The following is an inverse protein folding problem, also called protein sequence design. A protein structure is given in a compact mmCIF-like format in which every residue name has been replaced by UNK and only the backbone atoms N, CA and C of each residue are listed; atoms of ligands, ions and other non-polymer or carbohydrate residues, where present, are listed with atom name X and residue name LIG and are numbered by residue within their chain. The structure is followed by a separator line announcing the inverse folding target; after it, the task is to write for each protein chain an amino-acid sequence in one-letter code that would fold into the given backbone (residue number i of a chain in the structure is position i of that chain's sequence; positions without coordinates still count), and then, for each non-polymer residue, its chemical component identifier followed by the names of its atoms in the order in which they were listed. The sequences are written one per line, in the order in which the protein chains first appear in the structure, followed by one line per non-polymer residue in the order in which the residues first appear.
data_IF_889083217816
#
_entry.id   IF_889083217816
#
_cell.length_a   1.000
_cell.length_b   1.000
_cell.length_c   1.000
_cell.angle_alpha   90.00
_cell.angle_beta   90.00
_cell.angle_gamma   90.00
#
_symmetry.space_group_name_H-M   'P 1'
#
loop_
_entity.id
_entity.type
_entity.pdbx_description
1 polymer ?
#
# COMPACT_ATOMS: atom_id res chain seq x y z
N UNK A 1 -34.90 18.99 -32.09
CA UNK A 1 -34.94 18.49 -33.16
C UNK A 1 -33.42 17.75 -33.19
N UNK A 2 -32.88 16.14 -32.64
CA UNK A 2 -33.67 15.27 -32.79
C UNK A 2 -33.43 14.03 -30.96
N UNK A 3 -34.47 13.97 -30.34
CA UNK A 3 -33.81 12.70 -29.75
C UNK A 3 -34.39 11.59 -30.26
N UNK A 4 -32.89 10.32 -30.38
CA UNK A 4 -33.45 9.21 -30.06
C UNK A 4 -33.03 8.48 -28.98
N UNK A 5 -33.86 8.26 -28.11
CA UNK A 5 -33.41 7.41 -27.14
C UNK A 5 -33.59 6.26 -27.23
N UNK A 6 -32.70 5.11 -27.32
CA UNK A 6 -33.40 3.76 -27.57
C UNK A 6 -32.71 2.51 -26.63
N UNK A 7 -34.27 2.56 -25.60
CA UNK A 7 -34.57 2.04 -24.89
C UNK A 7 -34.65 0.38 -25.84
N UNK A 8 -33.98 -0.43 -25.56
CA UNK A 8 -34.20 -1.69 -25.57
C UNK A 8 -33.05 -2.58 -25.14
N UNK A 9 -32.91 -3.37 -23.58
CA UNK A 9 -34.27 -4.28 -23.32
C UNK A 9 -33.19 -5.01 -22.73
N UNK A 10 -34.00 -5.17 -21.26
CA UNK A 10 -33.28 -5.90 -20.72
C UNK A 10 -34.07 -7.36 -20.68
N UNK A 11 -33.24 -8.15 -20.94
CA UNK A 11 -33.71 -9.53 -21.23
C UNK A 11 -32.27 -10.19 -20.93
N UNK A 12 -32.54 -10.32 -19.33
CA UNK A 12 -32.00 -11.49 -18.61
C UNK A 12 -31.70 -13.10 -19.25
N UNK A 13 -31.34 -13.76 -20.08
CA UNK A 13 -31.08 -15.21 -20.58
C UNK A 13 -30.25 -15.77 -20.09
N UNK A 14 -30.66 -16.08 -18.82
CA UNK A 14 -29.98 -17.47 -18.35
C UNK A 14 -29.30 -18.50 -18.83
N UNK A 15 -27.79 -18.47 -19.09
CA UNK A 15 -27.70 -19.88 -19.56
C UNK A 15 -26.32 -19.94 -18.88
N UNK A 16 -26.72 -20.36 -17.57
CA UNK A 16 -25.72 -21.64 -16.96
C UNK A 16 -25.45 -22.38 -17.19
N UNK A 17 -24.29 -23.07 -17.49
CA UNK A 17 -23.63 -24.58 -17.63
C UNK A 17 -21.88 -23.99 -17.71
N UNK A 18 -20.98 -23.76 -17.12
CA UNK A 18 -20.00 -24.89 -16.28
C UNK A 18 -18.87 -25.59 -17.15
N UNK A 19 -17.74 -24.63 -17.18
CA UNK A 19 -16.49 -24.70 -17.27
C UNK A 19 -16.08 -24.57 -16.22
N UNK A 20 -15.51 -25.37 -15.20
CA UNK A 20 -14.69 -25.41 -14.10
C UNK A 20 -13.35 -24.33 -14.19
N UNK A 21 -12.79 -23.82 -12.81
CA UNK A 21 -11.85 -23.72 -12.52
C UNK A 21 -11.19 -22.25 -13.11
N UNK A 22 -11.75 -21.21 -12.01
CA UNK A 22 -11.55 -20.02 -11.11
C UNK A 22 -10.37 -19.44 -11.92
N UNK A 23 -10.89 -18.76 -12.97
CA UNK A 23 -9.65 -17.57 -13.08
C UNK A 23 -10.46 -16.09 -12.38
N UNK A 24 -9.93 -16.24 -11.19
CA UNK A 24 -9.84 -15.25 -9.95
C UNK A 24 -8.42 -14.45 -10.88
N UNK A 25 -9.08 -13.81 -11.57
CA UNK A 25 -8.32 -12.22 -11.99
C UNK A 25 -8.59 -11.63 -10.68
N UNK A 26 -7.29 -11.97 -9.83
CA UNK A 26 -7.62 -10.87 -8.55
C UNK A 26 -6.87 -9.55 -9.25
N UNK A 27 -7.51 -9.25 -9.09
CA UNK A 27 -7.48 -7.44 -9.56
C UNK A 27 -7.08 -6.75 -8.41
N UNK A 28 -5.87 -7.19 -8.06
CA UNK A 28 -4.69 -6.08 -6.86
C UNK A 28 -4.11 -5.18 -7.66
N UNK A 29 -4.92 -4.24 -8.59
CA UNK A 29 -4.61 -2.86 -8.67
C UNK A 29 -5.63 -2.51 -8.95
N UNK A 30 -6.31 -1.77 -7.13
CA UNK A 30 -7.61 -0.51 -7.22
C UNK A 30 -6.72 -0.10 -7.96
N UNK A 31 -6.62 0.54 -8.93
CA UNK A 31 -6.18 1.93 -9.71
C UNK A 31 -7.23 3.04 -9.12
N UNK A 32 -6.47 3.28 -7.90
CA UNK A 32 -6.90 5.02 -7.71
C UNK A 32 -6.09 5.92 -8.44
N UNK A 33 -6.95 6.40 -9.29
CA UNK A 33 -6.21 7.13 -9.82
C UNK A 33 -5.53 8.61 -9.28
N UNK A 34 -4.13 8.07 -8.95
CA UNK A 34 -3.60 9.04 -7.89
C UNK A 34 -3.48 9.94 -9.27
N UNK A 35 -3.80 11.02 -8.30
CA UNK A 35 -3.65 12.59 -9.27
C UNK A 35 -2.43 12.55 -9.81
N UNK A 36 -1.77 12.80 -10.47
CA UNK A 36 -0.71 13.29 -11.02
C UNK A 36 0.36 14.82 -10.25
N UNK A 37 0.54 14.26 -9.22
CA UNK A 37 0.64 15.79 -8.34
C UNK A 37 2.68 16.03 -9.37
N UNK A 38 1.90 17.10 -9.53
CA UNK A 38 3.09 18.06 -9.71
C UNK A 38 4.26 17.53 -8.73
N UNK A 39 4.86 17.09 -8.51
CA UNK A 39 6.14 16.85 -7.98
C UNK A 39 6.46 18.65 -7.81
N UNK A 40 6.45 19.01 -6.52
CA UNK A 40 6.70 20.77 -6.45
C UNK A 40 8.65 20.13 -7.41
N UNK A 41 9.12 20.38 -8.00
CA UNK A 41 10.58 20.69 -8.34
C UNK A 41 10.87 21.48 -7.24
N UNK A 42 11.95 20.74 -6.45
CA UNK A 42 12.50 21.52 -5.41
C UNK A 42 13.22 22.26 -5.99
N UNK A 43 12.90 23.73 -6.70
CA UNK A 43 13.60 24.64 -6.62
C UNK A 43 13.84 25.60 -5.43
N UNK A 44 13.63 24.91 -4.14
CA UNK A 44 14.20 25.24 -2.91
C UNK A 44 15.69 25.12 -2.39
N UNK A 45 16.55 26.24 -3.03
CA UNK A 45 18.06 26.52 -2.44
C UNK A 45 18.23 25.08 -2.22
N UNK A 46 18.46 24.41 -3.23
CA UNK A 46 19.32 22.89 -3.31
C UNK A 46 19.49 21.78 -2.08
N UNK A 47 18.69 22.21 -0.99
CA UNK A 47 19.19 21.58 0.16
C UNK A 47 17.95 20.71 0.51
N UNK A 48 18.71 19.32 0.55
CA UNK A 48 17.67 18.17 0.64
C UNK A 48 17.62 18.02 2.78
N UNK A 49 16.48 18.01 3.05
CA UNK A 49 16.53 17.80 4.46
C UNK A 49 16.11 16.57 4.62
N UNK A 50 15.93 16.12 5.94
CA UNK A 50 14.86 14.36 6.01
C UNK A 50 13.98 14.86 6.17
N UNK A 51 12.91 15.93 5.67
CA UNK A 51 11.72 15.95 5.67
C UNK A 51 11.48 15.57 4.49
N UNK A 52 12.67 15.34 3.79
CA UNK A 52 11.99 15.16 2.25
C UNK A 52 12.15 14.19 1.73
N UNK A 53 12.54 13.08 3.03
CA UNK A 53 12.77 11.61 2.37
C UNK A 53 11.66 10.57 3.53
N UNK A 54 11.15 9.70 2.94
CA UNK A 54 10.30 8.64 3.16
C UNK A 54 11.30 7.12 3.02
N UNK A 55 10.84 6.70 4.41
CA UNK A 55 11.34 5.30 4.24
C UNK A 55 10.97 4.04 4.67
N UNK A 56 9.65 3.32 3.97
CA UNK A 56 9.37 2.08 4.20
C UNK A 56 10.13 0.68 4.51
N UNK A 57 10.11 0.54 5.66
CA UNK A 57 10.15 -0.97 6.15
C UNK A 57 9.05 -2.01 5.64
N UNK A 58 9.49 -2.72 4.87
CA UNK A 58 8.46 -3.99 4.67
C UNK A 58 9.03 -4.93 5.91
N UNK A 59 7.96 -6.04 6.29
CA UNK A 59 8.06 -6.74 7.42
C UNK A 59 7.02 -7.91 7.30
N UNK A 60 7.06 -8.43 8.43
CA UNK A 60 6.02 -9.47 8.75
C UNK A 60 6.08 -9.38 10.19
N UNK A 61 4.59 -10.30 10.64
CA UNK A 61 4.50 -10.13 12.09
C UNK A 61 5.57 -10.88 13.10
N UNK A 62 5.64 -11.79 12.31
CA UNK A 62 6.88 -12.93 12.37
C UNK A 62 8.22 -12.62 13.35
N UNK A 63 8.29 -11.44 12.49
CA UNK A 63 9.65 -11.21 12.47
C UNK A 63 9.71 -9.52 13.44
N UNK A 64 8.51 -8.88 13.75
CA UNK A 64 8.79 -7.94 15.07
C UNK A 64 9.07 -8.29 15.78
N UNK A 65 9.80 -9.04 16.63
CA UNK A 65 10.90 -9.07 17.76
C UNK A 65 12.62 -9.75 16.80
N UNK A 66 12.18 -10.88 16.30
CA UNK A 66 13.39 -11.08 15.65
C UNK A 66 14.78 -10.46 14.85
N UNK A 67 13.33 -9.41 14.14
CA UNK A 67 14.28 -8.44 12.99
C UNK A 67 14.07 -6.65 13.65
N UNK A 68 13.03 -6.68 14.29
CA UNK A 68 12.53 -4.94 14.31
C UNK A 68 12.80 -4.76 15.57
N UNK A 69 13.36 -5.65 16.50
CA UNK A 69 13.17 -5.07 17.70
C UNK A 69 14.95 -3.89 17.86
N UNK A 70 15.84 -5.11 17.20
CA UNK A 70 17.83 -4.31 16.74
C UNK A 70 17.31 -3.38 15.76
N UNK A 71 16.33 -2.91 14.70
CA UNK A 71 15.93 -1.89 14.33
C UNK A 71 15.73 -0.38 15.20
N UNK A 72 14.67 -1.06 15.52
CA UNK A 72 14.29 0.09 16.70
C UNK A 72 15.15 0.50 17.49
N UNK A 73 15.50 -0.54 18.46
CA UNK A 73 16.86 0.37 19.05
C UNK A 73 18.13 1.07 19.26
N UNK A 74 17.99 0.95 17.43
CA UNK A 74 19.48 1.59 16.53
C UNK A 74 18.88 2.57 16.07
N UNK A 75 19.20 2.68 14.62
CA UNK A 75 19.37 3.56 13.60
C UNK A 75 17.65 4.24 13.66
N UNK A 76 16.79 3.73 14.13
CA UNK A 76 15.00 4.19 13.67
C UNK A 76 15.07 5.34 14.66
N UNK A 77 15.89 5.28 15.87
CA UNK A 77 15.79 6.92 16.31
C UNK A 77 16.17 8.00 16.19
N UNK A 78 17.63 7.94 14.19
CA UNK A 78 17.53 8.90 14.24
C UNK A 78 16.57 9.40 12.82
N UNK A 79 15.95 8.79 12.25
CA UNK A 79 14.60 8.74 11.47
C UNK A 79 13.34 8.75 11.50
N UNK A 80 12.93 8.33 12.72
CA UNK A 80 11.35 7.86 13.33
C UNK A 80 10.06 8.86 12.48
N UNK A 81 10.47 9.80 12.51
CA UNK A 81 9.15 10.65 11.69
C UNK A 81 9.35 10.30 10.28
N UNK A 82 10.29 9.63 9.61
CA UNK A 82 10.45 9.47 8.14
C UNK A 82 10.34 7.81 8.06
N UNK A 83 9.96 7.19 9.10
CA UNK A 83 10.32 6.05 8.67
C UNK A 83 8.81 5.14 8.63
N UNK A 84 8.15 4.72 8.17
CA UNK A 84 7.13 4.13 8.12
C UNK A 84 7.18 1.88 8.01
N UNK A 85 6.57 1.41 9.25
CA UNK A 85 6.91 -0.08 8.88
C UNK A 85 5.71 -0.87 8.51
N UNK A 86 6.05 -1.63 7.49
CA UNK A 86 4.43 -2.72 6.64
C UNK A 86 4.36 -3.53 6.79
N UNK A 87 3.46 -4.04 7.65
CA UNK A 87 3.39 -5.41 8.01
C UNK A 87 1.99 -6.44 7.36
N UNK A 88 2.32 -7.65 7.83
CA UNK A 88 1.22 -8.08 8.00
C UNK A 88 0.09 -8.63 8.71
N UNK A 89 0.31 -8.14 10.13
CA UNK A 89 -0.10 -8.38 11.61
C UNK A 89 -0.18 -6.96 12.45
N UNK A 90 -1.00 -6.85 13.06
CA UNK A 90 -0.99 -5.81 14.22
C UNK A 90 -0.10 -6.36 15.41
N UNK A 91 0.45 -5.28 15.79
CA UNK A 91 1.26 -5.23 17.38
C UNK A 91 1.79 -3.58 17.61
N UNK A 92 0.94 -3.76 18.91
CA UNK A 92 0.77 -2.69 19.61
C UNK A 92 1.82 -1.81 20.47
N UNK A 93 2.75 -2.73 20.79
CA UNK A 93 4.06 -2.35 21.69
C UNK A 93 4.67 -1.91 20.68
N UNK A 94 5.14 -2.81 19.71
CA UNK A 94 5.62 -1.95 18.03
C UNK A 94 4.80 -0.37 17.57
N UNK A 95 3.98 -0.52 17.32
CA UNK A 95 2.94 0.90 17.06
C UNK A 95 3.07 1.72 17.61
N UNK A 96 3.29 1.89 19.67
CA UNK A 96 3.13 2.71 20.20
C UNK A 96 4.91 3.25 20.36
N UNK A 97 5.89 2.21 20.10
CA UNK A 97 7.35 2.24 20.15
C UNK A 97 7.56 3.23 19.10
N UNK A 98 6.46 3.56 17.93
CA UNK A 98 7.29 3.99 16.22
C UNK A 98 6.13 5.35 16.57
N UNK A 99 5.25 5.04 17.37
CA UNK A 99 4.26 6.60 17.26
C UNK A 99 3.27 6.80 16.32
N UNK A 100 2.77 5.44 16.39
CA UNK A 100 1.67 5.41 15.34
C UNK A 100 1.83 4.90 13.73
N UNK A 101 3.11 4.60 13.35
CA UNK A 101 3.93 4.67 12.15
C UNK A 101 4.15 2.87 11.51
N UNK A 102 3.49 2.19 12.34
CA UNK A 102 2.86 0.74 12.03
C UNK A 102 1.86 0.79 11.21
N UNK A 103 1.80 0.21 10.27
CA UNK A 103 0.65 -0.16 8.75
C UNK A 103 0.52 -1.30 8.82
N UNK A 104 -0.37 -2.05 9.04
CA UNK A 104 -1.18 -3.65 8.57
C UNK A 104 -1.70 -3.35 7.37
N UNK A 105 -0.98 -3.87 6.22
CA UNK A 105 -1.59 -4.31 4.99
C UNK A 105 -2.56 -4.69 4.76
N UNK A 106 -2.84 -5.57 5.69
CA UNK A 106 -3.99 -6.89 5.72
C UNK A 106 -3.77 -7.83 4.07
N UNK A 107 -2.36 -7.51 3.77
CA UNK A 107 -1.88 -8.90 2.82
C UNK A 107 -1.49 -10.13 3.48
N UNK A 108 -1.30 -11.19 2.39
CA UNK A 108 -1.26 -12.29 2.99
C UNK A 108 0.48 -12.59 4.02
N UNK A 109 0.99 -13.36 4.74
CA UNK A 109 1.70 -13.11 5.48
C UNK A 109 3.10 -14.18 5.06
N UNK A 110 2.55 -14.98 3.71
CA UNK A 110 4.03 -15.50 2.77
C UNK A 110 4.35 -15.06 2.09
N UNK A 111 5.93 -15.26 1.58
CA UNK A 111 6.56 -14.92 0.89
C UNK A 111 6.31 -15.26 -0.64
N UNK A 112 4.71 -15.28 -1.32
CA UNK A 112 5.13 -15.27 -2.67
C UNK A 112 4.43 -13.77 -3.08
N UNK A 113 4.75 -14.54 -4.18
CA UNK A 113 4.81 -12.86 -5.23
C UNK A 113 3.59 -12.04 -5.31
N UNK A 114 2.43 -12.67 -4.95
CA UNK A 114 1.35 -12.01 -4.91
C UNK A 114 1.15 -10.95 -3.34
N UNK A 115 1.39 -11.86 -2.40
CA UNK A 115 1.71 -11.39 -1.11
C UNK A 115 2.71 -9.65 -0.89
N UNK A 116 4.01 -10.42 -1.49
CA UNK A 116 4.95 -9.31 -1.75
C UNK A 116 4.64 -8.22 -2.47
N UNK A 117 4.63 -8.52 -3.56
CA UNK A 117 3.25 -7.38 -4.27
C UNK A 117 2.34 -6.20 -3.83
N UNK A 118 1.47 -7.15 -2.96
CA UNK A 118 0.17 -6.50 -2.46
C UNK A 118 1.41 -5.11 -1.07
N UNK A 119 1.94 -5.99 -0.65
CA UNK A 119 3.09 -5.07 0.83
C UNK A 119 3.40 -4.05 -0.40
N UNK A 120 4.04 -3.99 -1.65
CA UNK A 120 4.89 -3.07 -2.23
C UNK A 120 3.51 -1.98 -2.55
N UNK A 121 2.60 -2.68 -2.71
CA UNK A 121 1.23 -1.57 -3.23
C UNK A 121 1.01 -1.12 -2.32
N UNK A 122 0.96 -1.11 -1.04
CA UNK A 122 -0.11 -0.73 0.44
C UNK A 122 1.31 0.59 0.78
N UNK A 123 2.90 0.13 0.19
CA UNK A 123 3.78 0.91 0.55
C UNK A 123 3.63 1.90 -0.29
N UNK A 124 4.02 2.13 -1.61
CA UNK A 124 3.58 3.19 -2.74
C UNK A 124 2.68 4.34 -2.43
N UNK A 125 1.01 3.65 -2.22
CA UNK A 125 0.25 4.10 -1.75
C UNK A 125 0.20 5.00 -0.72
N UNK A 126 0.86 4.62 0.56
CA UNK A 126 1.10 5.48 1.51
C UNK A 126 2.60 6.29 0.99
N UNK A 127 3.60 6.18 0.40
CA UNK A 127 4.24 7.33 -0.16
C UNK A 127 3.35 8.24 -0.94
N UNK A 128 2.67 7.92 -1.99
CA UNK A 128 2.14 9.36 -2.53
C UNK A 128 1.12 9.74 -1.61
N UNK A 129 0.50 9.14 -0.83
CA UNK A 129 -0.58 9.84 0.09
C UNK A 129 0.21 10.74 0.90
N UNK A 130 1.68 10.75 1.40
CA UNK A 130 1.91 11.29 2.34
C UNK A 130 2.87 12.64 1.78
N UNK A 131 2.75 13.17 0.41
CA UNK A 131 3.08 14.21 -0.61
C UNK A 131 4.83 14.71 0.02
N UNK A 132 5.28 13.57 -0.28
CA UNK A 132 6.70 13.13 -0.32
C UNK A 132 7.52 13.30 -1.19
#
# INVERSE_FOLDING_TARGET
NNLTLVKFGMLCIFTTLLISSHVRYSSICKQEIYPDRKVKSVMDDGKVTLDDIYISVKTSRKFHESRLDPIVKTWLKLAKKQTYFFTDGDDNKLNETTEGHVINTHCGHTKTRPHLSCKMGTEFDTYLASGK
#
